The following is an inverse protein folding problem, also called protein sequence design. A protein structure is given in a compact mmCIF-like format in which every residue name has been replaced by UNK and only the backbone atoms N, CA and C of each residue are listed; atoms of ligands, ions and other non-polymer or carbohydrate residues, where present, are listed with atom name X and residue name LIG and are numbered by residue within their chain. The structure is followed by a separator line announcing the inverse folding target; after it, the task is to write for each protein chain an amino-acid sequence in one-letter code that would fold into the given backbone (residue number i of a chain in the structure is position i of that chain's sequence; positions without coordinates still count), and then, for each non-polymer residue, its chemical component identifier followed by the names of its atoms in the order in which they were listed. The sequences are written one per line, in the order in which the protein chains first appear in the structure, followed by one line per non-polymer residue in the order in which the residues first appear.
data_IF_117396130980
#
_entry.id   IF_117396130980
#
_cell.length_a   1.000
_cell.length_b   1.000
_cell.length_c   1.000
_cell.angle_alpha   90.00
_cell.angle_beta   90.00
_cell.angle_gamma   90.00
#
_symmetry.space_group_name_H-M   'P 1'
#
loop_
_entity.id
_entity.type
_entity.pdbx_description
1 polymer ?
#
# COMPACT_ATOMS: atom_id res chain seq x y z
N UNK A 1 5.29 -33.07 -41.17
CA UNK A 1 5.25 -31.88 -41.04
C UNK A 1 5.05 -30.87 -39.65
N UNK A 2 6.76 -30.64 -39.43
CA UNK A 2 6.54 -30.05 -38.37
C UNK A 2 6.52 -28.43 -38.91
N UNK A 3 5.63 -28.15 -38.51
CA UNK A 3 5.69 -26.30 -39.05
C UNK A 3 6.95 -25.54 -37.83
N UNK A 4 7.76 -25.21 -38.73
CA UNK A 4 9.01 -24.15 -38.21
C UNK A 4 8.65 -22.64 -38.29
N UNK A 5 8.58 -22.16 -37.29
CA UNK A 5 8.10 -20.96 -36.56
C UNK A 5 9.32 -20.52 -37.23
N UNK A 6 8.98 -18.97 -37.49
CA UNK A 6 10.06 -17.81 -38.10
C UNK A 6 10.96 -17.55 -36.42
N UNK A 7 11.77 -16.93 -36.63
CA UNK A 7 12.85 -16.47 -35.79
C UNK A 7 12.17 -15.36 -35.36
N UNK A 8 12.11 -15.18 -35.99
CA UNK A 8 11.94 -13.32 -35.87
C UNK A 8 9.84 -12.88 -35.12
N UNK A 9 9.18 -14.13 -35.35
CA UNK A 9 7.83 -14.32 -34.77
C UNK A 9 8.32 -14.75 -33.00
N UNK A 10 9.17 -15.70 -32.85
CA UNK A 10 10.05 -16.08 -31.96
C UNK A 10 9.87 -14.93 -31.27
N UNK A 11 10.85 -14.13 -31.63
CA UNK A 11 11.39 -13.13 -31.55
C UNK A 11 10.49 -11.97 -30.27
N UNK A 12 9.47 -11.58 -31.02
CA UNK A 12 8.37 -10.58 -30.90
C UNK A 12 7.56 -11.76 -29.81
N UNK A 13 7.65 -13.14 -29.60
CA UNK A 13 7.00 -13.80 -28.44
C UNK A 13 7.84 -13.63 -27.20
N UNK A 14 8.92 -13.52 -27.34
CA UNK A 14 9.50 -13.37 -26.03
C UNK A 14 9.76 -11.80 -25.57
N UNK A 15 9.83 -10.77 -26.27
CA UNK A 15 9.56 -9.54 -26.25
C UNK A 15 8.42 -9.24 -25.89
N UNK A 16 7.01 -9.56 -26.13
CA UNK A 16 5.67 -9.34 -25.39
C UNK A 16 5.74 -10.44 -23.98
N UNK A 17 6.82 -10.96 -23.73
CA UNK A 17 6.48 -11.37 -22.36
C UNK A 17 6.51 -9.99 -20.78
N UNK A 18 5.34 -11.09 -20.18
CA UNK A 18 4.84 -9.52 -18.76
C UNK A 18 6.01 -9.72 -18.18
N UNK A 19 6.64 -10.77 -17.51
CA UNK A 19 7.57 -10.95 -16.20
C UNK A 19 9.07 -11.18 -17.11
N UNK A 20 10.00 -11.11 -16.39
CA UNK A 20 11.41 -11.71 -16.26
C UNK A 20 11.12 -13.00 -16.06
N UNK A 21 10.29 -13.52 -15.39
CA UNK A 21 10.01 -14.73 -14.70
C UNK A 21 9.45 -15.47 -15.82
N UNK A 22 8.45 -15.69 -16.22
CA UNK A 22 7.82 -15.41 -17.46
C UNK A 22 8.61 -15.77 -18.80
N UNK A 23 9.68 -14.91 -19.13
CA UNK A 23 10.70 -15.20 -20.14
C UNK A 23 11.96 -16.45 -19.63
N UNK A 24 12.16 -16.12 -18.31
CA UNK A 24 13.47 -17.13 -18.34
C UNK A 24 12.89 -18.90 -18.23
N UNK A 25 11.63 -19.08 -17.66
CA UNK A 25 10.33 -19.89 -18.18
C UNK A 25 10.47 -20.23 -19.15
N UNK A 26 10.18 -19.83 -20.39
CA UNK A 26 9.87 -19.69 -21.65
C UNK A 26 11.06 -20.73 -22.48
N UNK A 27 12.43 -19.62 -22.34
CA UNK A 27 13.90 -20.15 -22.60
C UNK A 27 14.06 -21.32 -22.09
N UNK A 28 13.45 -21.84 -21.25
CA UNK A 28 13.98 -22.99 -20.69
C UNK A 28 13.16 -24.03 -20.80
N UNK A 29 12.25 -23.82 -21.81
CA UNK A 29 11.24 -24.95 -22.23
C UNK A 29 11.80 -25.36 -23.50
N UNK A 30 12.34 -24.44 -24.55
CA UNK A 30 12.60 -24.66 -25.95
C UNK A 30 14.34 -24.67 -26.05
N UNK A 31 15.07 -25.27 -26.55
CA UNK A 31 16.26 -24.39 -27.46
C UNK A 31 15.95 -23.61 -28.93
N UNK A 32 15.28 -24.00 -29.54
CA UNK A 32 14.73 -22.69 -30.59
C UNK A 32 14.89 -21.47 -29.44
N UNK A 33 13.68 -21.57 -28.84
CA UNK A 33 13.56 -20.28 -27.85
C UNK A 33 15.00 -19.41 -27.49
N UNK A 34 15.18 -20.47 -26.32
CA UNK A 34 16.93 -20.15 -26.12
C UNK A 34 17.68 -19.35 -27.19
N UNK A 35 17.82 -19.93 -28.28
CA UNK A 35 18.63 -19.56 -29.45
C UNK A 35 18.30 -18.48 -29.52
N UNK A 36 17.17 -18.14 -30.10
CA UNK A 36 16.54 -16.62 -30.69
C UNK A 36 16.48 -15.93 -29.38
N UNK A 37 16.59 -16.14 -28.02
CA UNK A 37 17.16 -15.53 -26.96
C UNK A 37 18.33 -14.58 -27.17
N UNK A 38 19.09 -15.95 -27.68
CA UNK A 38 20.80 -15.55 -27.26
C UNK A 38 21.57 -14.76 -28.55
N UNK A 39 20.74 -14.50 -29.52
CA UNK A 39 20.73 -13.43 -30.73
C UNK A 39 20.51 -12.26 -30.12
N UNK A 40 19.53 -11.87 -29.34
CA UNK A 40 18.71 -10.41 -29.08
C UNK A 40 18.94 -10.30 -27.97
N UNK A 41 19.64 -10.82 -26.92
CA UNK A 41 19.26 -10.95 -25.42
C UNK A 41 18.60 -9.68 -24.63
N UNK A 42 19.41 -8.34 -25.29
CA UNK A 42 19.41 -6.99 -24.61
C UNK A 42 18.15 -6.18 -24.95
N UNK A 43 17.62 -6.54 -26.71
CA UNK A 43 16.23 -5.99 -26.58
C UNK A 43 15.46 -6.48 -26.26
N UNK A 44 15.45 -8.00 -26.08
CA UNK A 44 14.51 -8.89 -25.24
C UNK A 44 14.09 -8.32 -24.06
N UNK A 45 15.33 -8.53 -23.09
CA UNK A 45 14.94 -8.03 -21.95
C UNK A 45 14.74 -6.66 -21.38
N UNK A 46 15.33 -5.79 -22.30
CA UNK A 46 14.46 -4.40 -22.15
C UNK A 46 13.25 -4.49 -22.78
N UNK A 47 12.77 -4.69 -23.50
CA UNK A 47 11.05 -4.97 -24.17
C UNK A 47 10.48 -5.51 -22.98
N UNK A 48 11.09 -6.83 -22.12
CA UNK A 48 10.14 -7.31 -20.62
C UNK A 48 10.44 -6.45 -19.50
N UNK A 49 11.59 -5.63 -19.38
CA UNK A 49 11.43 -4.67 -18.96
C UNK A 49 11.00 -3.64 -18.86
N UNK A 50 10.36 -2.91 -20.10
CA UNK A 50 9.32 -2.24 -20.53
C UNK A 50 7.84 -2.74 -20.40
N UNK A 51 7.71 -3.45 -20.55
CA UNK A 51 6.32 -4.37 -20.07
C UNK A 51 5.78 -4.52 -18.75
N UNK A 52 6.79 -4.63 -17.70
CA UNK A 52 6.28 -4.81 -16.30
C UNK A 52 6.68 -2.93 -15.76
N UNK A 53 7.23 -2.02 -16.28
CA UNK A 53 6.93 -1.01 -15.53
C UNK A 53 6.26 0.26 -16.36
N UNK A 54 6.72 -0.42 -17.66
CA UNK A 54 5.66 1.02 -19.08
C UNK A 54 6.99 1.63 -18.73
N UNK A 55 6.78 3.45 -19.36
CA UNK A 55 7.30 3.94 -19.54
C UNK A 55 8.50 4.45 -18.60
N UNK A 56 7.87 4.17 -17.25
CA UNK A 56 8.59 4.43 -16.03
C UNK A 56 9.88 3.57 -15.49
N UNK A 57 10.50 2.95 -16.79
CA UNK A 57 11.67 2.12 -16.88
C UNK A 57 12.98 2.76 -16.56
N UNK A 58 13.17 4.57 -16.81
CA UNK A 58 14.28 4.87 -16.38
C UNK A 58 14.13 5.74 -15.04
N UNK A 59 13.06 5.94 -14.48
CA UNK A 59 13.04 6.35 -12.89
C UNK A 59 13.35 4.29 -11.71
N UNK A 60 12.73 3.83 -12.47
CA UNK A 60 12.88 2.32 -11.99
C UNK A 60 14.16 1.54 -11.65
N UNK A 61 15.24 1.83 -13.24
CA UNK A 61 16.63 1.69 -13.26
C UNK A 61 17.27 2.27 -12.28
N UNK A 62 17.47 3.51 -12.33
CA UNK A 62 17.81 4.54 -11.22
C UNK A 62 17.23 4.10 -9.75
N UNK A 63 16.54 3.64 -9.27
CA UNK A 63 16.76 2.82 -8.27
C UNK A 63 17.01 1.66 -7.93
N UNK A 64 17.03 1.16 -9.34
CA UNK A 64 18.07 -0.59 -9.25
C UNK A 64 19.67 -0.51 -8.84
N UNK A 65 19.83 1.15 -9.80
CA UNK A 65 21.39 0.82 -10.18
C UNK A 65 21.93 1.76 -8.80
N UNK A 66 21.06 2.37 -8.05
CA UNK A 66 21.20 3.01 -6.67
C UNK A 66 22.24 1.92 -5.73
N UNK A 67 23.30 2.18 -5.57
CA UNK A 67 24.21 1.50 -4.90
C UNK A 67 24.87 2.81 -3.68
N UNK A 68 24.76 2.53 -2.71
CA UNK A 68 25.41 3.44 -1.49
C UNK A 68 27.03 3.72 -1.80
N UNK A 69 27.78 2.56 -2.82
CA UNK A 69 29.12 2.59 -3.40
C UNK A 69 29.03 3.61 -4.39
N UNK A 70 28.18 3.74 -4.96
CA UNK A 70 28.53 4.45 -6.64
C UNK A 70 28.04 5.69 -6.77
N UNK A 71 28.89 6.29 -6.57
CA UNK A 71 29.26 7.89 -7.26
C UNK A 71 28.70 8.43 -8.19
N UNK A 72 28.88 6.91 -9.18
CA UNK A 72 28.66 6.89 -10.59
C UNK A 72 27.21 7.32 -11.39
N UNK A 73 26.94 8.52 -11.54
CA UNK A 73 25.66 8.93 -12.33
C UNK A 73 24.96 7.95 -13.29
N UNK A 74 24.52 6.71 -13.08
CA UNK A 74 24.28 5.77 -14.10
C UNK A 74 23.59 6.78 -15.78
N UNK A 75 24.05 6.14 -16.58
CA UNK A 75 23.83 5.91 -18.19
C UNK A 75 22.51 5.62 -18.79
N UNK A 76 21.39 5.92 -19.32
CA UNK A 76 20.50 5.43 -19.48
C UNK A 76 20.62 4.26 -20.85
N UNK A 77 21.85 3.86 -21.07
CA UNK A 77 22.15 3.08 -21.85
C UNK A 77 23.04 1.70 -21.86
N UNK A 78 23.10 1.64 -19.99
CA UNK A 78 23.64 0.17 -19.51
C UNK A 78 22.13 -0.59 -19.17
N UNK A 79 21.11 -0.71 -19.86
CA UNK A 79 20.27 -2.05 -19.47
C UNK A 79 20.72 -3.04 -20.22
N UNK A 80 22.04 -3.19 -20.77
CA UNK A 80 22.54 -4.22 -20.92
C UNK A 80 23.47 -5.23 -20.26
N UNK A 81 23.37 -5.28 -19.14
CA UNK A 81 24.44 -5.73 -17.94
C UNK A 81 23.43 -5.62 -16.78
N UNK A 82 22.19 -6.05 -16.92
CA UNK A 82 21.74 -6.57 -15.33
C UNK A 82 22.27 -7.87 -15.08
N UNK A 83 22.45 -8.09 -13.92
CA UNK A 83 23.11 -9.08 -12.73
C UNK A 83 21.41 -9.88 -12.51
N UNK A 84 21.67 -11.38 -12.20
CA UNK A 84 20.66 -12.27 -11.31
C UNK A 84 20.15 -11.28 -10.04
N UNK A 85 20.84 -10.48 -9.53
CA UNK A 85 20.88 -9.81 -8.20
C UNK A 85 19.32 -9.05 -8.66
N UNK A 86 20.31 -7.84 -9.78
CA UNK A 86 19.06 -6.88 -10.18
C UNK A 86 17.74 -7.35 -10.99
N UNK A 87 18.13 -8.35 -11.65
CA UNK A 87 16.52 -8.81 -12.06
C UNK A 87 15.27 -9.12 -11.49
N UNK A 88 16.14 -9.83 -9.73
CA UNK A 88 15.35 -10.03 -8.66
C UNK A 88 14.91 -8.64 -7.84
N UNK A 89 15.30 -7.93 -8.36
CA UNK A 89 15.37 -6.63 -7.26
C UNK A 89 14.04 -5.72 -8.17
N UNK A 90 14.61 -5.82 -9.09
CA UNK A 90 13.79 -4.93 -9.87
C UNK A 90 12.41 -5.32 -10.48
N UNK A 91 11.89 -6.80 -10.63
CA UNK A 91 10.76 -7.93 -10.07
C UNK A 91 10.39 -7.34 -9.18
N UNK A 92 10.73 -7.22 -8.04
CA UNK A 92 10.46 -7.11 -6.91
C UNK A 92 9.87 -5.37 -6.21
N UNK A 93 10.63 -4.12 -6.82
CA UNK A 93 10.19 -3.07 -7.36
C UNK A 93 8.97 -3.08 -8.13
N UNK A 94 8.89 -3.30 -9.28
CA UNK A 94 7.84 -3.37 -10.28
C UNK A 94 6.94 -4.10 -9.34
N UNK A 95 6.73 -5.23 -8.39
CA UNK A 95 5.41 -5.75 -7.93
C UNK A 95 5.15 -5.11 -6.85
N UNK A 96 5.68 -4.35 -6.20
CA UNK A 96 5.35 -3.10 -5.36
C UNK A 96 4.71 -1.69 -5.51
N UNK A 97 5.23 -1.45 -6.80
CA UNK A 97 4.55 -0.63 -7.87
C UNK A 97 2.84 -0.70 -7.76
N UNK A 98 2.69 -1.68 -8.64
CA UNK A 98 2.21 -2.53 -9.34
C UNK A 98 1.10 -2.81 -7.89
N UNK A 99 1.34 -2.86 -6.96
CA UNK A 99 0.53 -3.92 -5.59
C UNK A 99 0.31 -2.16 -4.98
N UNK A 100 0.72 -0.93 -4.94
CA UNK A 100 0.56 -0.22 -4.29
C UNK A 100 -0.46 0.56 -6.00
N UNK A 101 -0.54 0.49 -6.70
CA UNK A 101 -1.10 1.44 -7.75
C UNK A 101 -2.27 0.78 -7.81
N UNK A 102 -2.65 -0.43 -7.83
CA UNK A 102 -4.00 -1.07 -7.28
C UNK A 102 -4.58 -0.57 -5.76
N UNK A 103 -3.63 -0.28 -5.02
CA UNK A 103 -4.66 0.04 -3.78
C UNK A 103 -4.85 1.84 -4.09
N UNK A 104 -3.71 2.50 -4.49
CA UNK A 104 -4.61 3.56 -5.04
C UNK A 104 -5.65 4.00 -5.70
N UNK A 105 -5.79 3.32 -6.48
CA UNK A 105 -7.25 3.18 -7.31
C UNK A 105 -8.30 2.66 -6.83
N UNK A 106 -8.26 1.75 -5.77
CA UNK A 106 -9.39 0.99 -4.79
C UNK A 106 -9.70 2.43 -4.21
N UNK A 107 -8.45 3.13 -3.56
CA UNK A 107 -9.23 4.00 -2.48
C UNK A 107 -9.50 5.25 -3.22
N UNK A 108 -9.33 5.42 -4.88
CA UNK A 108 -9.67 6.88 -5.21
C UNK A 108 -10.38 6.83 -6.74
N UNK A 109 -10.56 5.38 -7.12
CA UNK A 109 -11.27 5.30 -8.70
C UNK A 109 -12.11 4.19 -8.18
N UNK A 110 -12.33 3.17 -7.86
CA UNK A 110 -13.05 2.31 -7.87
C UNK A 110 -13.07 1.25 -6.62
N UNK A 111 -13.36 0.93 -5.44
CA UNK A 111 -13.50 0.30 -4.60
C UNK A 111 -13.93 -1.21 -4.70
N UNK A 112 -14.81 -1.25 -5.84
CA UNK A 112 -15.19 -2.77 -6.35
C UNK A 112 -14.20 -3.38 -7.37
N UNK A 113 -13.20 -2.76 -7.79
CA UNK A 113 -12.30 -3.28 -8.80
C UNK A 113 -11.15 -3.98 -8.07
N UNK A 114 -11.37 -5.32 -8.73
CA UNK A 114 -9.85 -5.89 -7.93
C UNK A 114 -8.32 -5.40 -8.91
N UNK A 115 -8.48 -4.68 -10.39
CA UNK A 115 -7.07 -4.21 -10.58
C UNK A 115 -6.82 -2.51 -10.66
N UNK A 116 -6.00 -2.04 -10.74
CA UNK A 116 -5.80 -0.45 -11.57
C UNK A 116 -7.02 -0.30 -12.33
N UNK A 117 -7.28 1.05 -12.07
CA UNK A 117 -8.71 1.24 -13.24
C UNK A 117 -7.69 2.81 -13.33
N UNK A 118 -6.37 3.24 -13.18
CA UNK A 118 -5.75 4.17 -13.88
C UNK A 118 -5.77 4.39 -14.88
N UNK A 119 -5.55 5.20 -15.57
CA UNK A 119 -5.58 5.70 -17.24
C UNK A 119 -3.92 5.05 -17.09
N UNK A 120 -3.65 4.99 -18.67
CA UNK A 120 -1.82 4.61 -18.52
C UNK A 120 -1.12 5.94 -18.45
N UNK A 121 -1.78 7.15 -18.79
CA UNK A 121 -1.00 8.16 -18.52
C UNK A 121 -1.09 8.56 -16.70
N UNK A 122 -2.17 7.97 -16.16
CA UNK A 122 -2.44 8.36 -14.36
C UNK A 122 -1.68 7.05 -13.62
N UNK A 123 -1.46 6.21 -14.38
CA UNK A 123 -0.56 5.05 -13.86
C UNK A 123 0.92 5.28 -14.20
N UNK A 124 1.16 5.79 -15.29
CA UNK A 124 2.93 6.19 -15.24
C UNK A 124 2.98 7.58 -14.58
N UNK A 125 2.40 8.39 -14.10
CA UNK A 125 2.59 9.59 -13.03
C UNK A 125 2.78 8.83 -11.37
N UNK A 126 1.83 7.93 -11.51
CA UNK A 126 2.32 6.90 -10.46
C UNK A 126 3.26 5.93 -10.13
N UNK A 127 3.59 5.70 -11.11
CA UNK A 127 4.48 4.67 -10.98
C UNK A 127 6.06 5.92 -10.91
N UNK A 128 5.85 6.31 -11.55
CA UNK A 128 7.30 7.67 -11.43
C UNK A 128 7.66 7.93 -10.01
N UNK A 129 6.57 8.36 -9.38
CA UNK A 129 6.02 9.35 -8.51
C UNK A 129 6.51 8.00 -7.44
N UNK A 130 6.05 7.13 -7.32
CA UNK A 130 6.69 6.03 -6.26
C UNK A 130 7.75 5.71 -6.62
N UNK A 131 8.72 5.26 -7.65
CA UNK A 131 9.91 4.72 -7.88
C UNK A 131 10.93 6.04 -7.84
N UNK A 132 10.60 7.14 -7.27
CA UNK A 132 11.43 8.62 -6.96
C UNK A 132 11.48 8.49 -5.29
N UNK A 133 10.42 8.36 -4.93
CA UNK A 133 10.15 8.11 -3.34
C UNK A 133 10.79 6.91 -3.02
N UNK A 134 10.47 5.70 -3.92
CA UNK A 134 12.11 4.69 -3.54
C UNK A 134 13.37 4.97 -3.99
N UNK A 135 13.73 5.75 -4.52
CA UNK A 135 15.03 6.08 -4.50
C UNK A 135 15.52 7.00 -3.82
N UNK A 136 14.40 7.89 -3.47
CA UNK A 136 14.57 8.85 -1.70
C UNK A 136 14.72 8.52 -0.70
N UNK A 137 14.33 7.04 -0.60
CA UNK A 137 14.78 6.89 0.96
C UNK A 137 15.75 5.59 0.54
N UNK A 138 16.17 5.52 -0.38
CA UNK A 138 17.71 4.54 -0.93
C UNK A 138 18.74 5.53 -0.71
N UNK A 139 18.71 6.66 -0.84
CA UNK A 139 19.31 8.14 -0.70
C UNK A 139 19.48 7.61 0.10
N UNK A 140 19.01 8.45 1.28
CA UNK A 140 18.47 9.30 2.39
C UNK A 140 18.25 7.88 3.48
N UNK A 141 18.44 6.65 3.55
CA UNK A 141 18.39 5.71 3.96
C UNK A 141 19.12 5.62 5.32
N UNK A 142 18.80 5.09 6.31
CA UNK A 142 19.73 4.87 7.77
C UNK A 142 20.52 4.10 7.55
N UNK A 143 21.86 3.74 6.52
CA UNK A 143 22.42 2.64 6.87
C UNK A 143 23.24 2.82 8.06
N UNK A 144 23.48 1.16 7.91
CA UNK A 144 24.01 0.69 9.04
C UNK A 144 25.99 0.75 9.33
N UNK A 145 26.66 2.07 8.52
CA UNK A 145 27.92 1.96 8.05
C UNK A 145 28.27 3.48 8.48
N UNK A 146 26.98 3.66 9.37
CA UNK A 146 27.29 5.79 10.44
C UNK A 146 27.95 4.83 11.99
N UNK A 147 28.94 3.86 11.84
CA UNK A 147 28.89 3.45 13.37
C UNK A 147 29.90 4.80 14.17
N UNK A 148 29.51 5.79 14.08
CA UNK A 148 30.07 6.62 14.74
C UNK A 148 28.95 7.47 15.64
N UNK A 149 29.16 6.89 16.86
CA UNK A 149 29.06 7.47 18.24
C UNK A 149 29.37 9.13 18.48
N UNK A 150 28.33 10.06 17.69
CA UNK A 150 28.72 11.58 17.60
C UNK A 150 28.02 12.18 19.05
N UNK A 151 29.24 12.89 19.38
CA UNK A 151 28.93 14.01 20.68
C UNK A 151 27.94 14.85 19.90
N UNK A 152 26.37 14.96 20.89
CA UNK A 152 26.00 15.67 20.37
C UNK A 152 25.51 16.93 20.01
N UNK A 153 26.69 17.84 20.38
CA UNK A 153 26.98 19.52 19.34
C UNK A 153 27.44 19.47 17.87
N UNK A 154 27.75 18.35 17.83
CA UNK A 154 28.19 18.18 16.20
C UNK A 154 26.75 17.72 14.71
N UNK A 155 25.65 17.57 16.17
CA UNK A 155 24.79 16.93 15.39
C UNK A 155 23.69 18.10 14.34
N UNK A 156 23.65 19.26 15.06
CA UNK A 156 22.56 20.61 14.23
C UNK A 156 23.35 20.51 13.13
N UNK A 157 24.37 20.99 13.10
CA UNK A 157 25.08 21.70 11.73
C UNK A 157 24.89 20.57 10.83
N UNK A 158 25.04 18.92 10.76
CA UNK A 158 24.96 18.09 9.82
C UNK A 158 23.30 17.58 9.49
N UNK A 159 22.84 17.66 10.61
CA UNK A 159 21.27 17.95 10.28
C UNK A 159 21.07 18.68 9.11
N UNK A 160 21.22 19.97 9.25
CA UNK A 160 20.90 20.88 8.07
C UNK A 160 21.27 20.58 6.92
N UNK A 161 22.66 20.32 6.62
CA UNK A 161 23.03 19.47 5.75
C UNK A 161 23.06 18.26 4.83
N UNK A 162 22.15 17.24 5.60
CA UNK A 162 21.63 16.59 5.65
C UNK A 162 20.08 16.63 4.61
N UNK A 163 19.40 17.79 5.68
CA UNK A 163 18.27 18.88 4.93
C UNK A 163 18.54 19.09 3.49
N UNK A 164 19.86 19.76 3.49
CA UNK A 164 20.24 20.67 2.27
C UNK A 164 20.56 19.77 0.59
N UNK A 165 21.32 18.48 1.16
CA UNK A 165 20.98 17.20 0.41
C UNK A 165 19.37 16.74 -0.28
N UNK A 166 18.62 16.52 0.95
CA UNK A 166 17.30 16.18 0.56
C UNK A 166 16.42 17.33 -0.17
N UNK A 167 16.81 18.26 0.21
CA UNK A 167 16.55 19.47 -0.87
C UNK A 167 16.69 19.38 -2.19
N UNK A 168 18.20 19.15 -2.12
CA UNK A 168 18.90 19.50 -3.63
C UNK A 168 18.47 18.10 -4.69
N UNK A 169 18.04 16.99 -3.92
CA UNK A 169 17.28 15.93 -5.00
C UNK A 169 16.19 16.00 -5.19
N UNK A 170 14.83 17.18 -4.35
CA UNK A 170 13.87 16.81 -4.99
C UNK A 170 13.52 18.11 -6.09
N UNK A 171 15.14 19.65 -5.91
CA UNK A 171 14.78 20.50 -6.99
C UNK A 171 15.70 20.15 -7.92
N UNK A 172 15.91 18.78 -8.41
CA UNK A 172 15.95 18.33 -9.91
C UNK A 172 15.19 18.37 -10.52
N UNK A 173 13.55 18.03 -9.97
CA UNK A 173 12.13 17.65 -10.65
C UNK A 173 11.30 19.01 -10.85
N UNK A 174 10.99 19.42 -12.08
CA UNK A 174 9.78 20.50 -11.91
C UNK A 174 8.96 20.21 -11.37
N UNK A 175 8.07 21.65 -11.07
CA UNK A 175 7.05 21.56 -10.09
C UNK A 175 5.84 20.66 -10.40
N UNK A 176 5.56 20.47 -11.50
CA UNK A 176 4.28 19.80 -11.59
C UNK A 176 4.35 17.87 -11.09
N UNK A 177 5.70 17.19 -11.68
CA UNK A 177 6.08 16.19 -11.21
C UNK A 177 6.66 15.90 -9.64
N UNK A 178 6.75 17.25 -9.05
CA UNK A 178 6.59 17.13 -7.57
C UNK A 178 5.61 17.08 -6.72
N UNK A 179 4.42 17.59 -7.43
CA UNK A 179 3.09 17.61 -7.46
C UNK A 179 2.12 16.42 -7.26
N UNK A 180 2.79 15.92 -7.95
CA UNK A 180 2.24 14.24 -8.67
C UNK A 180 3.00 13.68 -7.30
N UNK A 181 4.42 13.58 -6.87
CA UNK A 181 4.99 12.95 -5.80
C UNK A 181 4.45 12.84 -4.66
N UNK A 182 4.13 14.56 -4.15
CA UNK A 182 3.26 14.90 -3.11
C UNK A 182 2.17 14.02 -2.82
N UNK A 183 1.60 13.84 -3.87
CA UNK A 183 0.17 13.11 -3.80
C UNK A 183 0.29 11.63 -3.84
N UNK A 184 0.97 10.97 -3.96
CA UNK A 184 1.34 9.91 -3.47
C UNK A 184 1.65 9.79 -2.16
N UNK A 185 3.12 10.34 -1.70
CA UNK A 185 2.72 10.65 -0.33
C UNK A 185 2.02 10.71 0.58
N UNK A 186 1.10 11.65 -0.02
CA UNK A 186 -0.50 11.70 1.17
C UNK A 186 -1.13 10.77 1.29
N UNK A 187 -0.76 9.47 0.17
CA UNK A 187 -1.81 8.35 -0.26
C UNK A 187 -1.03 7.70 0.98
N UNK A 188 0.48 7.49 0.93
CA UNK A 188 0.92 6.91 1.75
C UNK A 188 1.08 6.98 2.82
N UNK A 189 0.61 8.70 3.37
CA UNK A 189 0.46 8.81 4.94
C UNK A 189 -0.83 8.28 5.28
N UNK A 190 -1.48 8.30 4.47
CA UNK A 190 -3.17 8.23 4.85
C UNK A 190 -3.26 6.19 5.03
N UNK A 191 -2.34 5.68 4.07
CA UNK A 191 -2.10 4.50 4.82
C UNK A 191 -1.47 4.13 6.22
N UNK A 192 -0.72 4.68 6.40
CA UNK A 192 -0.20 5.02 7.70
C UNK A 192 -0.95 6.23 8.69
N UNK A 193 -2.20 6.45 7.72
CA UNK A 193 -3.03 6.96 9.34
C UNK A 193 -3.98 5.89 9.63
N UNK A 194 -4.62 5.02 8.57
CA UNK A 194 -5.88 4.15 8.61
C UNK A 194 -5.04 2.90 9.25
N UNK A 195 -3.96 2.52 9.29
CA UNK A 195 -3.93 1.24 9.74
C UNK A 195 -3.16 1.21 11.50
N UNK A 196 -2.93 2.44 11.94
CA UNK A 196 -2.36 2.64 12.95
C UNK A 196 -2.92 1.95 14.37
N UNK A 197 -4.45 1.97 14.36
CA UNK A 197 -5.00 1.29 15.30
C UNK A 197 -5.14 3.00 16.84
N UNK A 198 -5.47 2.61 17.53
CA UNK A 198 -5.54 3.23 18.93
C UNK A 198 -4.21 3.31 19.52
N UNK A 199 -3.11 2.92 19.41
CA UNK A 199 -1.88 2.96 19.47
C UNK A 199 -1.32 4.01 20.40
N UNK A 200 -1.24 4.18 21.93
CA UNK A 200 -1.63 4.60 22.56
C UNK A 200 0.00 6.15 22.71
N UNK A 201 0.87 5.67 21.81
CA UNK A 201 2.04 6.71 21.82
C UNK A 201 1.77 7.58 21.00
N UNK A 202 1.20 8.78 21.47
CA UNK A 202 0.88 10.14 21.16
C UNK A 202 2.19 11.04 20.44
N UNK A 203 3.47 9.89 20.70
CA UNK A 203 4.65 10.03 19.94
C UNK A 203 4.61 10.00 18.48
N UNK A 204 3.86 8.79 17.76
CA UNK A 204 4.10 8.35 16.26
C UNK A 204 2.86 9.47 15.79
N UNK A 205 1.89 9.92 16.27
CA UNK A 205 0.77 10.18 15.66
C UNK A 205 0.95 11.34 14.21
N UNK A 206 1.82 12.34 14.73
CA UNK A 206 2.17 13.44 14.52
C UNK A 206 3.45 13.66 13.54
N UNK A 207 3.69 12.56 13.27
CA UNK A 207 5.10 11.97 12.46
C UNK A 207 4.32 10.95 11.28
N UNK A 208 3.75 10.37 10.59
CA UNK A 208 3.53 10.02 9.67
C UNK A 208 4.48 9.84 8.80
N UNK A 209 5.57 11.02 8.26
CA UNK A 209 6.60 10.95 7.58
C UNK A 209 7.54 10.05 7.73
N UNK A 210 8.02 9.65 8.93
CA UNK A 210 8.87 8.98 9.91
C UNK A 210 8.26 7.22 9.25
N UNK A 211 6.86 7.06 9.40
CA UNK A 211 6.78 5.81 8.93
C UNK A 211 7.14 5.41 7.77
N UNK A 212 6.58 6.46 6.53
CA UNK A 212 6.57 6.20 5.19
C UNK A 212 7.82 6.53 4.69
N UNK A 213 8.70 6.64 5.57
CA UNK A 213 10.26 7.38 5.12
C UNK A 213 11.04 5.54 5.28
N UNK A 214 10.57 4.65 5.72
CA UNK A 214 10.78 2.89 5.57
C UNK A 214 10.97 2.67 4.40
N UNK A 215 10.02 3.48 3.34
CA UNK A 215 9.75 2.98 1.81
C UNK A 215 8.71 2.48 1.40
N UNK A 216 8.61 2.16 -0.14
CA UNK A 216 6.75 1.92 -0.31
C UNK A 216 6.75 0.87 -0.33
N UNK A 217 7.39 0.03 -0.08
CA UNK A 217 7.42 -1.61 0.06
C UNK A 217 6.69 -2.33 1.71
N UNK A 218 7.54 -1.60 2.75
CA UNK A 218 6.80 -1.52 4.03
C UNK A 218 5.48 -0.77 4.01
N UNK A 219 5.21 0.01 3.08
CA UNK A 219 3.80 0.80 2.78
C UNK A 219 2.49 -0.02 2.42
N UNK A 220 3.24 -1.27 1.07
CA UNK A 220 2.26 -2.19 0.52
C UNK A 220 2.03 -2.91 1.45
N UNK A 221 3.13 -3.41 2.15
CA UNK A 221 2.86 -4.28 3.29
C UNK A 221 1.79 -3.99 4.18
N UNK A 222 1.85 -2.76 4.87
CA UNK A 222 0.68 -2.25 5.75
C UNK A 222 -0.59 -2.28 5.16
N UNK A 223 -0.90 -2.05 3.80
CA UNK A 223 -1.79 -2.02 3.20
C UNK A 223 -2.32 -3.37 3.15
N UNK A 224 -1.76 -4.38 2.50
CA UNK A 224 -1.92 -5.84 2.33
C UNK A 224 -2.73 -6.48 3.67
N UNK A 225 -1.38 -6.95 4.98
CA UNK A 225 -1.99 -7.28 6.01
C UNK A 225 -2.35 -6.48 6.79
N UNK A 226 -3.08 -5.30 6.09
CA UNK A 226 -4.25 -4.83 7.56
C UNK A 226 -3.42 -4.73 8.68
N UNK A 227 -1.99 -4.26 8.68
CA UNK A 227 -1.31 -3.76 9.92
C UNK A 227 -0.01 -2.96 9.72
N UNK A 228 0.36 -1.95 10.52
CA UNK A 228 1.38 -1.02 10.54
C UNK A 228 2.64 -2.04 10.97
N UNK A 229 2.79 -3.42 11.32
CA UNK A 229 3.98 -4.28 11.87
C UNK A 229 5.50 -4.11 11.34
N UNK A 230 5.44 -3.88 10.02
CA UNK A 230 6.24 -4.23 8.95
C UNK A 230 6.79 -2.40 8.95
N UNK A 231 5.94 -1.61 9.31
CA UNK A 231 6.39 -0.14 8.61
C UNK A 231 7.01 0.11 10.24
N UNK A 232 6.87 -0.36 11.23
CA UNK A 232 7.45 0.05 12.77
C UNK A 232 8.17 -0.97 12.70
N UNK A 233 8.25 -2.01 12.72
CA UNK A 233 9.54 -2.88 12.31
C UNK A 233 10.86 -2.38 11.70
N UNK A 234 10.21 -1.71 10.83
CA UNK A 234 11.22 -1.19 9.73
C UNK A 234 12.14 0.24 10.40
N UNK A 235 11.31 0.80 10.51
CA UNK A 235 11.55 2.19 11.80
C UNK A 235 12.20 1.87 12.75
N UNK A 236 11.59 0.91 13.51
CA UNK A 236 12.23 0.24 14.95
C UNK A 236 13.75 0.01 14.11
N UNK A 237 13.92 -0.74 13.47
CA UNK A 237 15.38 -1.35 13.19
C UNK A 237 16.11 0.06 12.59
N UNK A 238 15.50 0.86 11.98
CA UNK A 238 16.49 1.80 11.26
C UNK A 238 16.82 3.03 12.52
N UNK A 239 15.22 3.29 13.69
CA UNK A 239 15.76 4.16 14.62
C UNK A 239 16.96 3.38 16.04
N UNK A 240 16.88 2.06 16.02
CA UNK A 240 17.87 1.19 16.64
C UNK A 240 19.41 1.40 15.83
N UNK A 241 19.43 1.26 14.90
CA UNK A 241 20.60 1.90 14.17
C UNK A 241 21.57 2.74 14.55
N UNK A 242 20.20 4.10 13.76
CA UNK A 242 20.39 5.59 14.08
C UNK A 242 20.61 6.38 15.51
N UNK A 243 20.23 5.97 16.40
CA UNK A 243 19.74 6.32 17.60
C UNK A 243 19.39 8.10 17.61
N UNK A 244 19.03 8.54 16.30
CA UNK A 244 18.36 9.77 16.23
C UNK A 244 17.06 9.99 15.34
N UNK A 245 15.72 10.08 15.84
CA UNK A 245 14.53 10.24 15.51
C UNK A 245 14.28 11.49 14.89
N UNK A 246 15.43 12.39 14.99
CA UNK A 246 14.90 14.35 14.64
C UNK A 246 15.44 13.98 13.15
N UNK A 247 16.36 13.11 12.76
CA UNK A 247 16.62 12.81 11.30
C UNK A 247 15.62 12.67 10.30
N UNK A 248 14.33 12.02 10.87
CA UNK A 248 13.20 11.39 10.43
C UNK A 248 12.00 11.83 10.34
N UNK A 249 12.13 12.94 11.22
CA UNK A 249 10.98 13.80 11.26
C UNK A 249 10.78 14.75 9.91
N UNK A 250 9.96 14.60 9.19
CA UNK A 250 9.49 15.54 8.63
C UNK A 250 10.24 15.24 7.39
N UNK A 251 10.62 13.90 7.08
CA UNK A 251 11.51 13.30 6.25
C UNK A 251 10.89 13.45 4.65
N UNK A 252 9.78 13.73 4.51
CA UNK A 252 10.14 14.51 3.15
C UNK A 252 9.29 15.84 2.97
N UNK A 253 8.42 16.21 4.17
CA UNK A 253 7.49 17.46 4.63
C UNK A 253 8.40 18.61 4.35
N UNK A 254 9.58 18.81 5.09
CA UNK A 254 10.21 19.80 5.43
C UNK A 254 11.27 19.90 4.00
N UNK A 255 11.81 19.15 3.43
CA UNK A 255 12.33 19.36 2.57
C UNK A 255 11.48 19.92 0.90
N UNK A 256 10.14 19.15 1.24
CA UNK A 256 9.73 19.67 0.37
C UNK A 256 8.64 21.49 0.37
N UNK A 257 8.29 21.67 1.73
CA UNK A 257 7.82 22.68 2.16
C UNK A 257 9.18 24.01 1.47
N UNK A 258 10.10 23.09 1.65
CA UNK A 258 11.37 24.43 1.29
C UNK A 258 11.45 24.84 -0.03
N UNK A 259 11.03 24.06 -0.78
CA UNK A 259 10.73 23.58 -2.03
C UNK A 259 9.58 24.86 -2.77
N UNK A 260 8.62 24.38 -1.90
CA UNK A 260 7.33 24.97 -2.22
C UNK A 260 7.49 26.53 -1.96
N UNK A 261 8.01 27.31 -1.12
CA UNK A 261 8.16 28.74 -1.04
C UNK A 261 9.63 28.74 -1.70
N UNK A 262 10.62 28.30 -1.55
CA UNK A 262 11.85 28.64 -3.28
C UNK A 262 10.84 28.81 -4.46
N UNK A 263 9.76 28.08 -4.75
CA UNK A 263 8.80 28.50 -6.16
C UNK A 263 7.75 29.33 -5.65
N UNK A 264 7.93 30.30 -4.28
CA UNK A 264 6.24 30.19 -4.59
C UNK A 264 5.09 29.96 -4.97
N UNK A 265 4.87 28.44 -4.79
CA UNK A 265 3.79 27.54 -4.64
C UNK A 265 2.88 26.90 -3.63
N UNK A 266 1.52 27.15 -3.77
CA UNK A 266 0.93 26.69 -2.62
C UNK A 266 0.65 24.82 -2.68
N UNK A 267 0.92 24.55 -2.43
CA UNK A 267 0.52 22.73 -2.56
C UNK A 267 -0.83 22.81 -1.92
N UNK A 268 -1.99 22.05 -2.78
CA UNK A 268 -2.99 21.54 -2.59
C UNK A 268 -3.49 21.00 -1.24
N UNK A 269 -4.78 21.00 -0.30
CA UNK A 269 -4.37 20.50 0.96
C UNK A 269 -4.73 19.01 0.40
N UNK A 270 -5.28 18.66 -0.90
CA UNK A 270 -5.91 17.48 -1.14
C UNK A 270 -5.23 17.57 -2.99
N UNK A 271 -4.42 16.19 -2.95
CA UNK A 271 -3.81 16.34 -4.09
C UNK A 271 -3.53 14.86 -4.80
N UNK A 272 -4.41 14.47 -4.19
CA UNK A 272 -4.56 13.02 -5.32
C UNK A 272 -5.44 13.02 -6.90
N UNK A 273 -5.88 14.29 -6.99
CA UNK A 273 -6.36 15.21 -8.22
C UNK A 273 -5.21 15.46 -9.10
N UNK A 274 -3.94 15.65 -8.90
CA UNK A 274 -2.94 15.61 -9.12
C UNK A 274 -2.71 14.31 -10.73
N UNK A 275 -2.45 13.42 -9.85
CA UNK A 275 -2.54 12.25 -10.39
C UNK A 275 -3.45 11.73 -11.49
N UNK A 276 -5.10 12.42 -11.78
CA UNK A 276 -5.69 12.25 -12.42
C UNK A 276 -6.32 13.10 -13.37
N UNK A 277 -6.52 12.13 -14.61
CA UNK A 277 -7.06 12.92 -15.85
C UNK A 277 -8.53 13.77 -16.01
N UNK A 278 -9.12 12.55 -15.71
CA UNK A 278 -10.45 12.74 -15.27
C UNK A 278 -11.08 13.29 -13.72
N UNK A 279 -12.04 13.63 -13.57
CA UNK A 279 -12.66 13.82 -12.30
C UNK A 279 -12.23 12.59 -11.35
N UNK A 280 -12.00 12.56 -10.24
CA UNK A 280 -11.95 11.18 -9.15
C UNK A 280 -13.50 10.78 -9.53
N UNK A 281 -13.67 9.24 -9.36
CA UNK A 281 -14.70 8.23 -9.48
C UNK A 281 -15.75 9.08 -8.24
N UNK A 282 -17.13 9.45 -8.48
CA UNK A 282 -18.30 9.96 -7.66
C UNK A 282 -18.80 8.54 -7.12
N UNK A 283 -17.97 8.20 -5.83
CA UNK A 283 -19.20 7.16 -5.31
C UNK A 283 -19.99 7.38 -5.04
N UNK A 284 -21.26 6.02 -5.04
CA UNK A 284 -22.28 6.30 -5.06
C UNK A 284 -22.98 6.70 -3.33
N UNK A 285 -23.60 7.55 -3.22
CA UNK A 285 -24.16 7.99 -1.59
C UNK A 285 -24.30 6.37 -1.24
N UNK A 286 -24.38 6.59 0.02
CA UNK A 286 -24.72 5.23 1.08
C UNK A 286 -26.14 4.82 1.00
N UNK A 287 -26.15 3.73 0.44
CA UNK A 287 -27.71 3.16 0.69
C UNK A 287 -29.11 3.06 1.35
N UNK A 288 -28.41 3.74 2.17
CA UNK A 288 -29.16 3.62 3.27
C UNK A 288 -29.40 5.19 4.15
N UNK A 289 -28.55 5.62 4.25
CA UNK A 289 -28.57 7.34 4.81
C UNK A 289 -28.41 8.24 3.60
N UNK A 290 -27.67 8.07 2.27
CA UNK A 290 -27.74 8.52 1.67
C UNK A 290 -26.91 9.82 2.04
N UNK A 291 -25.81 9.78 2.58
CA UNK A 291 -24.66 10.34 2.84
C UNK A 291 -23.71 10.02 1.82
N UNK A 292 -22.85 11.22 1.26
CA UNK A 292 -21.93 11.17 0.09
C UNK A 292 -20.86 10.91 0.98
N UNK A 293 -20.14 9.70 1.43
CA UNK A 293 -19.08 9.29 2.15
C UNK A 293 -18.02 8.31 1.25
N UNK A 294 -17.75 8.86 0.09
CA UNK A 294 -16.99 8.65 -1.01
C UNK A 294 -15.60 7.46 -0.32
N UNK A 295 -15.03 7.45 0.40
CA UNK A 295 -13.83 6.99 0.84
C UNK A 295 -14.20 6.03 2.08
N UNK A 296 -15.48 5.42 1.98
CA UNK A 296 -15.80 4.68 3.80
C UNK A 296 -17.19 3.98 3.58
N UNK A 297 -17.67 3.61 2.37
CA UNK A 297 -18.39 2.93 1.61
C UNK A 297 -17.80 1.25 1.69
N UNK A 298 -18.76 0.14 2.42
CA UNK A 298 -18.86 -0.78 2.80
C UNK A 298 -19.76 -2.29 2.17
N UNK A 299 -19.25 -2.89 1.34
CA UNK A 299 -19.61 -4.31 0.29
C UNK A 299 -19.09 -5.39 1.16
N UNK A 300 -20.06 -6.35 0.82
CA UNK A 300 -19.59 -7.86 0.49
C UNK A 300 -18.13 -7.81 0.49
N UNK A 301 -17.60 -7.21 -0.90
CA UNK A 301 -16.91 -7.56 -1.35
C UNK A 301 -15.22 -6.68 -0.66
N UNK A 302 -15.38 -6.45 0.47
CA UNK A 302 -14.44 -5.13 1.50
C UNK A 302 -14.51 -5.46 2.39
N UNK A 303 -15.36 -6.27 2.49
CA UNK A 303 -15.65 -7.00 4.54
C UNK A 303 -14.35 -7.51 4.78
N UNK A 304 -13.82 -8.49 4.26
CA UNK A 304 -12.38 -8.58 4.46
C UNK A 304 -11.25 -7.90 5.09
N UNK A 305 -11.30 -6.63 4.46
CA UNK A 305 -10.26 -5.81 4.77
C UNK A 305 -10.78 -4.48 5.58
N UNK A 306 -12.09 -4.60 6.08
CA UNK A 306 -12.78 -3.66 6.84
C UNK A 306 -11.79 -3.18 8.34
N UNK A 307 -11.35 -2.10 8.86
CA UNK A 307 -10.71 -1.92 9.77
C UNK A 307 -11.95 -1.45 11.16
N UNK A 308 -12.79 -2.19 11.02
CA UNK A 308 -13.47 -2.10 12.17
C UNK A 308 -13.04 -2.72 12.94
N UNK A 309 -12.50 -1.81 14.28
CA UNK A 309 -11.88 -2.56 15.83
C UNK A 309 -13.47 -3.20 16.28
N UNK A 310 -13.63 -4.60 15.64
CA UNK A 310 -14.98 -5.13 16.09
C UNK A 310 -15.24 -4.93 17.49
N UNK A 311 -14.23 -5.53 18.28
CA UNK A 311 -13.84 -5.45 19.96
C UNK A 311 -14.69 -4.35 20.40
N UNK A 312 -14.04 -3.07 19.64
CA UNK A 312 -14.42 -1.37 20.23
C UNK A 312 -16.28 -0.90 20.22
N UNK A 313 -17.08 -1.89 18.83
CA UNK A 313 -18.24 -1.92 18.99
C UNK A 313 -18.94 -2.66 19.83
N UNK A 314 -18.71 -3.28 20.93
CA UNK A 314 -19.27 -4.05 21.52
C UNK A 314 -19.53 -3.15 23.03
N UNK A 315 -19.04 -3.09 23.78
CA UNK A 315 -18.29 -2.67 25.39
C UNK A 315 -20.00 -2.17 26.09
N UNK A 316 -21.03 -1.43 25.02
CA UNK A 316 -22.06 -0.59 25.48
C UNK A 316 -23.40 -1.54 25.50
N UNK A 317 -22.92 -2.87 24.66
CA UNK A 317 -24.44 -2.96 23.96
C UNK A 317 -25.04 -4.39 23.51
N UNK A 318 -24.90 -5.01 24.75
CA UNK A 318 -25.67 -6.34 25.17
C UNK A 318 -26.93 -5.99 26.24
N UNK A 319 -28.39 -6.47 25.30
CA UNK A 319 -29.16 -5.93 26.41
C UNK A 319 -29.20 -6.67 27.85
N UNK A 320 -29.20 -6.18 29.34
CA UNK A 320 -29.26 -7.25 30.15
C UNK A 320 -27.50 -7.15 31.41
N UNK A 321 -27.01 -6.43 30.63
CA UNK A 321 -25.46 -6.27 31.46
C UNK A 321 -24.46 -7.95 31.52
N UNK A 322 -24.88 -7.74 30.55
CA UNK A 322 -23.66 -9.44 29.84
C UNK A 322 -22.52 -8.31 30.08
N UNK A 323 -21.69 -7.48 29.96
CA UNK A 323 -20.82 -6.73 30.11
C UNK A 323 -19.91 -7.52 31.81
N UNK A 324 -20.62 -7.27 32.72
CA UNK A 324 -20.53 -8.44 33.61
C UNK A 324 -20.31 -9.71 33.69
N UNK A 325 -20.76 -10.14 32.57
CA UNK A 325 -20.44 -11.72 32.48
C UNK A 325 -18.93 -11.73 31.41
N UNK A 326 -17.85 -11.96 32.55
CA UNK A 326 -16.66 -11.95 31.58
C UNK A 326 -16.76 -12.92 30.53
N UNK A 327 -16.65 -14.63 31.13
CA UNK A 327 -16.91 -15.59 30.27
C UNK A 327 -17.67 -15.49 29.40
N UNK A 328 -18.80 -14.91 29.01
CA UNK A 328 -19.21 -14.77 27.26
C UNK A 328 -18.56 -13.61 26.65
N UNK A 329 -18.19 -12.71 27.19
CA UNK A 329 -17.17 -12.01 26.45
C UNK A 329 -16.09 -12.34 26.12
N UNK A 330 -15.58 -13.46 26.64
CA UNK A 330 -14.20 -13.82 26.51
C UNK A 330 -14.67 -15.16 25.62
N UNK A 331 -15.37 -15.57 25.94
CA UNK A 331 -15.71 -16.30 24.58
C UNK A 331 -15.84 -16.01 23.62
N UNK A 332 -16.87 -14.65 23.09
CA UNK A 332 -16.73 -13.99 22.12
C UNK A 332 -15.74 -13.37 21.56
N UNK A 333 -15.39 -12.31 22.03
CA UNK A 333 -13.86 -12.51 21.83
C UNK A 333 -12.28 -13.03 21.06
N UNK A 334 -13.07 -14.42 22.16
CA UNK A 334 -12.30 -15.55 21.15
C UNK A 334 -12.49 -16.19 20.40
N UNK A 335 -13.93 -16.11 20.06
CA UNK A 335 -14.29 -16.93 18.69
C UNK A 335 -14.46 -15.64 17.41
N UNK A 336 -14.88 -14.59 17.87
CA UNK A 336 -14.59 -13.79 17.01
C UNK A 336 -13.18 -13.23 15.75
N UNK A 337 -12.27 -13.43 16.97
CA UNK A 337 -10.69 -13.13 16.93
C UNK A 337 -10.24 -14.21 15.56
N UNK A 338 -10.83 -15.66 15.91
CA UNK A 338 -10.73 -16.58 15.17
C UNK A 338 -11.21 -16.57 13.58
N UNK A 339 -12.71 -15.66 13.76
CA UNK A 339 -13.64 -15.68 12.65
C UNK A 339 -12.70 -14.74 11.15
N UNK A 340 -12.79 -14.71 10.51
CA UNK A 340 -12.60 -14.20 9.44
C UNK A 340 -14.11 -12.96 8.88
N UNK A 341 -13.61 -11.76 9.24
CA UNK A 341 -14.41 -10.42 9.23
C UNK A 341 -15.56 -10.63 8.32
N UNK A 342 -15.43 -10.78 6.62
CA UNK A 342 -16.22 -11.39 5.60
C UNK A 342 -17.00 -12.14 6.25
N UNK A 343 -16.87 -13.34 6.43
CA UNK A 343 -17.62 -14.69 7.63
C UNK A 343 -18.76 -14.32 8.22
N UNK A 344 -18.01 -13.37 9.56
CA UNK A 344 -18.43 -12.83 10.48
C UNK A 344 -19.65 -12.02 10.09
N UNK A 345 -19.68 -10.86 8.96
CA UNK A 345 -20.70 -9.79 8.72
C UNK A 345 -21.59 -10.35 7.82
N UNK A 346 -21.31 -11.43 7.35
CA UNK A 346 -21.72 -12.85 6.24
C UNK A 346 -23.28 -13.62 6.75
N UNK A 347 -22.61 -13.65 7.94
CA UNK A 347 -23.16 -14.61 8.77
C UNK A 347 -24.76 -13.84 9.68
N UNK A 348 -24.15 -12.49 10.12
CA UNK A 348 -25.42 -11.32 10.85
C UNK A 348 -26.27 -10.85 9.72
N UNK A 349 -25.83 -10.92 8.50
CA UNK A 349 -26.55 -10.46 7.49
C UNK A 349 -28.34 -11.57 7.38
N UNK A 350 -27.17 -12.95 7.17
CA UNK A 350 -28.43 -13.97 7.65
C UNK A 350 -29.36 -13.60 8.32
N UNK A 351 -29.20 -13.54 9.59
CA UNK A 351 -29.99 -13.16 10.62
C UNK A 351 -30.80 -11.93 11.19
N UNK A 352 -30.83 -11.32 9.64
CA UNK A 352 -31.74 -9.87 9.85
C UNK A 352 -32.92 -9.56 10.55
N UNK A 353 -33.22 -8.32 11.29
CA UNK A 353 -34.96 -8.56 11.64
C UNK A 353 -35.70 -7.86 10.68
N UNK A 354 -37.17 -7.60 10.74
CA UNK A 354 -38.02 -7.37 9.66
C UNK A 354 -37.70 -6.16 9.13
N UNK A 355 -37.56 -4.96 10.01
CA UNK A 355 -37.04 -3.85 10.03
C UNK A 355 -35.73 -3.43 8.98
N UNK A 356 -34.46 -4.92 8.98
CA UNK A 356 -33.90 -4.55 7.66
C UNK A 356 -33.55 -5.24 6.73
N UNK A 357 -34.55 -5.98 6.34
CA UNK A 357 -35.37 -7.28 5.32
C UNK A 357 -34.49 -6.72 4.00
N UNK A 358 -34.68 -5.16 3.84
CA UNK A 358 -34.20 -4.83 2.27
C UNK A 358 -32.81 -4.39 2.27
N UNK A 359 -32.27 -4.51 3.33
CA UNK A 359 -31.03 -4.35 3.20
C UNK A 359 -29.97 -6.21 2.85
N UNK A 360 -29.04 -5.79 2.04
CA UNK A 360 -28.35 -6.70 1.07
C UNK A 360 -26.96 -6.55 0.98
N UNK A 361 -26.12 -7.53 1.43
CA UNK A 361 -24.93 -7.59 1.16
C UNK A 361 -24.07 -6.62 0.02
N UNK A 362 -24.67 -6.74 -1.07
CA UNK A 362 -24.13 -5.83 -1.97
C UNK A 362 -24.39 -4.65 -2.10
N UNK A 363 -25.21 -3.82 -0.77
CA UNK A 363 -25.34 -2.41 -0.74
C UNK A 363 -24.07 -1.77 -0.27
N UNK A 364 -23.68 -0.76 -1.13
CA UNK A 364 -22.46 0.22 0.00
C UNK A 364 -23.77 0.92 0.87
N UNK A 365 -22.62 0.35 1.73
CA UNK A 365 -23.03 1.14 3.15
C UNK A 365 -21.85 1.89 3.77
N UNK A 366 -21.92 2.92 4.39
CA UNK A 366 -20.99 3.72 5.11
C UNK A 366 -20.61 3.38 6.86
N UNK A 367 -19.43 3.35 7.45
CA UNK A 367 -19.50 2.68 8.55
C UNK A 367 -19.86 3.01 9.42
N UNK A 368 -20.95 4.27 9.66
CA UNK A 368 -21.35 4.58 10.46
C UNK A 368 -23.47 3.48 10.26
N UNK A 369 -23.74 3.19 9.34
CA UNK A 369 -25.03 2.20 8.93
C UNK A 369 -24.19 0.54 8.82
N UNK A 370 -23.54 0.72 8.20
CA UNK A 370 -22.47 -0.80 8.58
C UNK A 370 -22.73 -1.41 10.15
N UNK A 371 -22.05 -0.09 10.92
CA UNK A 371 -22.01 -0.24 12.47
C UNK A 371 -23.69 -0.27 13.11
N UNK A 372 -24.58 0.18 12.58
CA UNK A 372 -25.90 0.50 13.34
C UNK A 372 -26.34 -1.07 13.06
N UNK A 373 -26.08 -1.82 11.97
CA UNK A 373 -26.52 -2.82 10.94
C UNK A 373 -25.99 -4.14 12.10
N UNK A 374 -24.58 -4.10 12.16
CA UNK A 374 -24.13 -5.00 12.88
C UNK A 374 -24.31 -5.14 14.74
N UNK A 375 -24.71 -3.99 14.89
CA UNK A 375 -25.25 -3.97 16.64
C UNK A 375 -26.90 -3.68 16.43
N UNK A 376 -27.40 -4.14 15.20
CA UNK A 376 -28.69 -4.24 15.96
C UNK A 376 -29.13 -5.86 15.77
N UNK A 377 -28.06 -6.41 15.01
CA UNK A 377 -28.18 -8.01 14.86
C UNK A 377 -27.35 -9.06 15.51
N UNK A 378 -26.38 -8.75 16.37
CA UNK A 378 -25.01 -9.42 16.78
C UNK A 378 -25.58 -10.46 18.21
N UNK A 379 -27.23 -10.09 19.01
CA UNK A 379 -27.66 -10.67 19.50
C UNK A 379 -28.32 -11.81 18.60
N UNK A 380 -28.65 -12.13 18.28
CA UNK A 380 -29.55 -12.80 17.28
C UNK A 380 -28.24 -13.79 16.90
N UNK A 381 -27.60 -13.16 16.12
CA UNK A 381 -26.36 -14.25 15.54
C UNK A 381 -25.37 -14.91 16.95
N UNK A 382 -25.40 -14.43 17.64
CA UNK A 382 -24.62 -14.98 19.31
C UNK A 382 -25.16 -16.71 19.33
N UNK A 383 -26.18 -16.57 19.66
CA UNK A 383 -27.12 -17.97 20.11
C UNK A 383 -26.89 -19.28 18.97
N UNK A 384 -27.08 -18.76 17.84
CA UNK A 384 -26.71 -19.52 16.55
C UNK A 384 -25.20 -19.60 16.35
N UNK A 385 -24.04 -18.81 16.80
CA UNK A 385 -23.14 -19.14 17.17
C UNK A 385 -22.42 -20.20 17.87
N UNK A 386 -23.31 -20.04 19.17
CA UNK A 386 -22.82 -21.00 20.30
C UNK A 386 -23.51 -22.38 20.11
N UNK A 387 -24.73 -22.72 19.72
CA UNK A 387 -25.08 -23.97 19.29
C UNK A 387 -24.08 -24.40 17.99
N UNK A 388 -23.15 -23.81 17.20
CA UNK A 388 -22.68 -24.10 16.19
C UNK A 388 -21.38 -24.83 16.87
N UNK A 389 -20.82 -24.33 17.76
CA UNK A 389 -19.44 -24.67 18.69
C UNK A 389 -19.57 -25.34 19.89
N UNK A 390 -20.98 -26.19 19.76
CA UNK A 390 -21.07 -27.04 20.73
C UNK A 390 -21.58 -26.18 21.88
N UNK A 391 -21.60 -25.59 22.57
CA UNK A 391 -22.13 -24.48 23.92
C UNK A 391 -23.13 -24.34 23.82
N UNK A 392 -23.71 -25.24 24.00
CA UNK A 392 -25.37 -24.95 24.65
C UNK A 392 -25.70 -24.77 26.08
N UNK A 393 -25.72 -23.86 26.28
CA UNK A 393 -26.40 -23.90 28.00
C UNK A 393 -27.43 -24.80 28.41
N UNK A 394 -28.07 -25.66 28.77
CA UNK A 394 -29.30 -25.89 29.12
C UNK A 394 -30.32 -24.97 29.00
N UNK A 395 -31.11 -25.11 28.95
CA UNK A 395 -32.34 -23.97 28.34
C UNK A 395 -32.82 -24.02 29.79
N UNK A 396 -32.42 -24.20 30.94
CA UNK A 396 -33.89 -24.35 31.92
C UNK A 396 -33.36 -23.51 33.06
N UNK A 397 -32.95 -22.15 32.79
CA UNK A 397 -33.22 -20.98 34.01
C UNK A 397 -33.77 -20.09 33.31
N UNK A 398 -34.62 -19.26 33.24
CA UNK A 398 -35.18 -18.12 33.31
C UNK A 398 -36.80 -18.28 33.77
#
# INVERSE_FOLDING_TARGET
MTLVVPNDILDGILQCMPTFQSLFAAIRVSKTLYAVFQTRPKSIMRAVAENMVGPALPDAVRVLRYSADSTTTGSQEELDQLTNKEYRRFSTNAAVVKGLEVAFSFKYRDPFSKGSQLTWTESLRFARAVYRIMLYCEVFHISDDEDVFWELQEEEDRYDEVITQRVAMFKKYPTTELLELDAVLMFFRKIAIEFGGDFPTEKYRENNDTLISTGPAAVLDAWESKRRDSMIMALENALWMSGNYARLSDFFTRPLKQIWKDRDVSPPSSNAKRLFDEAPYQSPPCDRCGLDNRYKLRCEQDWAGLHLNIFNLFPDFFPGKHFQNLPEMELFQETVSRLDKHKLISEIFAVKTVSFKKWMPSHALCDACLLKFLTCHRHLWLPELKAKVGDVPKADAY
#
